data_IF_524005179369
#
_entry.id   IF_524005179369
#
_cell.length_a   1.000
_cell.length_b   1.000
_cell.length_c   1.000
_cell.angle_alpha   90.00
_cell.angle_beta   90.00
_cell.angle_gamma   90.00
#
_symmetry.space_group_name_H-M   'P 1'
#
loop_
_entity.id
_entity.type
_entity.pdbx_description
1 polymer ?
#
# COMPACT_ATOMS: atom_id res chain seq x y z
N UNK A 1 -8.77 -11.74 21.71
CA UNK A 1 -7.83 -12.02 20.53
C UNK A 1 -7.42 -10.75 19.88
N UNK A 2 -6.20 -10.39 20.07
CA UNK A 2 -5.66 -9.37 19.82
C UNK A 2 -5.29 -9.26 17.94
N UNK A 3 -5.70 -7.86 17.92
CA UNK A 3 -5.98 -8.17 16.49
C UNK A 3 -3.95 -7.96 15.85
N UNK A 4 -3.45 -8.32 14.85
CA UNK A 4 -2.09 -8.47 14.49
C UNK A 4 -1.77 -8.23 13.22
N UNK A 5 -0.80 -7.16 12.93
CA UNK A 5 -0.61 -6.85 11.83
C UNK A 5 1.01 -6.75 11.77
N UNK A 6 1.35 -7.20 10.70
CA UNK A 6 2.68 -7.72 9.79
C UNK A 6 2.89 -6.64 8.82
N UNK A 7 4.20 -5.58 8.98
CA UNK A 7 4.85 -4.81 8.16
C UNK A 7 6.09 -5.35 7.57
N UNK A 8 5.67 -5.40 6.62
CA UNK A 8 7.03 -6.09 5.82
C UNK A 8 7.98 -5.13 5.56
N UNK A 9 9.60 -5.07 5.80
CA UNK A 9 9.84 -4.02 5.94
C UNK A 9 11.28 -3.78 4.69
N UNK A 10 10.62 -3.06 3.49
CA UNK A 10 11.71 -2.90 2.44
C UNK A 10 13.51 -1.90 2.77
N UNK A 11 13.44 -1.55 3.89
CA UNK A 11 14.55 -0.84 4.23
C UNK A 11 13.79 1.04 4.29
N UNK A 12 12.10 0.65 4.66
CA UNK A 12 12.31 2.66 4.52
C UNK A 12 12.82 3.11 5.90
N UNK A 13 12.98 4.15 5.92
CA UNK A 13 13.02 5.14 7.24
C UNK A 13 11.97 5.40 8.52
N UNK A 14 10.80 5.18 7.79
CA UNK A 14 9.36 5.15 7.67
C UNK A 14 8.98 4.02 8.67
N UNK A 15 9.05 2.88 8.46
CA UNK A 15 9.04 1.85 8.76
C UNK A 15 8.06 1.65 10.13
N UNK A 16 9.24 2.25 11.21
CA UNK A 16 9.35 2.14 12.61
C UNK A 16 7.79 3.21 13.15
N UNK A 17 7.93 4.59 11.80
CA UNK A 17 6.72 5.14 12.37
C UNK A 17 5.13 4.46 12.06
N UNK A 18 4.81 3.96 10.74
CA UNK A 18 3.91 3.29 10.68
C UNK A 18 3.69 1.74 11.59
N UNK A 19 4.69 1.38 12.39
CA UNK A 19 4.56 0.60 13.13
C UNK A 19 3.88 0.84 14.28
N UNK A 20 4.70 2.11 14.78
CA UNK A 20 3.91 3.17 15.70
C UNK A 20 2.66 3.71 15.81
N UNK A 21 2.09 4.31 14.81
CA UNK A 21 1.10 4.50 14.21
C UNK A 21 -0.39 3.06 14.60
N UNK A 22 0.21 2.50 13.89
CA UNK A 22 -0.77 0.77 14.15
C UNK A 22 -0.64 0.49 15.51
N UNK A 23 0.06 0.48 16.34
CA UNK A 23 0.02 0.38 17.86
C UNK A 23 -0.79 1.71 18.43
N UNK A 24 -0.45 2.49 17.90
CA UNK A 24 -1.44 4.00 18.41
C UNK A 24 -2.80 3.74 18.59
N UNK A 25 -3.58 2.80 17.33
CA UNK A 25 -4.39 1.88 17.15
C UNK A 25 -5.01 0.86 18.02
N UNK A 26 -4.40 0.91 19.10
CA UNK A 26 -4.32 -0.47 19.88
C UNK A 26 -4.15 -1.91 19.07
N UNK A 27 -3.37 -1.93 17.79
CA UNK A 27 -3.17 -2.98 16.81
C UNK A 27 -1.72 -3.27 17.23
N UNK A 28 -1.71 -4.92 17.71
CA UNK A 28 -0.32 -5.31 17.64
C UNK A 28 0.79 -5.62 16.32
N UNK A 29 1.98 -4.77 16.00
CA UNK A 29 2.36 -4.83 14.64
C UNK A 29 3.77 -5.41 14.88
N UNK A 30 4.51 -6.25 14.26
CA UNK A 30 5.37 -7.06 13.97
C UNK A 30 6.02 -6.16 12.46
N UNK A 31 7.45 -6.35 12.69
CA UNK A 31 8.24 -5.62 11.64
C UNK A 31 8.84 -7.12 11.24
N UNK A 32 9.07 -7.32 9.85
CA UNK A 32 9.99 -8.11 9.39
C UNK A 32 10.32 -8.05 8.33
N UNK A 33 11.65 -7.54 8.23
CA UNK A 33 12.60 -6.94 6.99
C UNK A 33 11.86 -8.28 5.67
N UNK A 34 12.40 -7.76 4.32
CA UNK A 34 11.85 -8.58 3.50
C UNK A 34 12.41 -9.77 3.18
N UNK A 35 13.57 -9.90 3.42
CA UNK A 35 14.74 -10.51 3.09
C UNK A 35 14.85 -12.07 4.16
N UNK A 36 14.02 -11.29 5.23
CA UNK A 36 13.45 -12.88 5.94
C UNK A 36 12.16 -13.12 6.00
N UNK A 37 11.56 -12.48 5.34
CA UNK A 37 10.19 -13.11 4.64
C UNK A 37 9.89 -14.79 4.32
N UNK A 38 9.45 -15.06 4.85
CA UNK A 38 9.22 -16.87 4.27
C UNK A 38 7.66 -16.71 4.15
N UNK A 39 6.52 -16.56 5.01
CA UNK A 39 5.76 -16.89 5.09
C UNK A 39 4.64 -15.56 6.24
N UNK A 40 2.97 -15.67 5.55
CA UNK A 40 1.99 -14.51 6.65
C UNK A 40 1.71 -15.48 8.05
N UNK A 41 2.40 -15.51 9.44
CA UNK A 41 1.68 -16.13 10.43
C UNK A 41 -0.02 -16.24 10.13
N UNK A 42 -0.47 -17.25 10.85
CA UNK A 42 -1.90 -17.14 10.99
C UNK A 42 -2.94 -16.48 11.70
N UNK A 43 -1.99 -15.79 13.05
CA UNK A 43 -2.60 -14.96 13.81
C UNK A 43 -2.86 -13.21 12.96
N UNK A 44 -1.79 -13.07 12.04
CA UNK A 44 -2.27 -11.50 11.36
C UNK A 44 -3.85 -11.51 10.68
N UNK A 45 -4.17 -10.59 10.93
CA UNK A 45 -4.93 -10.20 9.85
C UNK A 45 -4.84 -9.09 9.10
N UNK A 46 -3.54 -8.66 8.55
CA UNK A 46 -3.51 -7.79 7.60
C UNK A 46 -1.84 -7.76 7.51
N UNK A 47 -1.42 -6.85 6.27
CA UNK A 47 -0.07 -6.67 5.87
C UNK A 47 -0.03 -5.39 5.41
N UNK A 48 1.04 -4.19 6.14
CA UNK A 48 1.73 -3.41 5.25
C UNK A 48 2.98 -3.40 4.96
N UNK A 49 2.90 -3.09 3.35
CA UNK A 49 4.14 -3.41 2.55
C UNK A 49 4.71 -1.87 2.34
N UNK A 50 5.83 -1.54 3.29
CA UNK A 50 6.54 -0.48 3.54
C UNK A 50 7.03 0.27 2.28
N UNK A 51 7.86 1.41 2.24
CA UNK A 51 8.95 1.84 1.71
C UNK A 51 10.09 1.51 1.53
N UNK A 52 10.66 2.07 0.49
CA UNK A 52 12.31 1.39 0.54
C UNK A 52 12.52 2.22 -0.10
N UNK A 53 14.48 2.71 0.22
CA UNK A 53 15.25 3.30 -0.97
C UNK A 53 15.76 2.71 -2.22
N UNK A 54 14.93 1.72 -2.53
CA UNK A 54 15.04 1.47 -4.30
C UNK A 54 14.11 1.73 -4.76
N UNK A 55 14.54 1.44 -6.38
CA UNK A 55 13.38 1.76 -7.08
C UNK A 55 12.95 0.43 -7.49
N UNK A 56 11.59 -0.07 -7.53
CA UNK A 56 11.21 -1.22 -7.83
C UNK A 56 11.66 -1.60 -9.87
N UNK A 57 11.78 -0.62 -9.81
CA UNK A 57 13.26 -0.68 -11.84
C UNK A 57 14.61 -1.11 -11.30
N UNK A 58 14.98 -1.27 -9.94
CA UNK A 58 16.34 -1.54 -9.67
C UNK A 58 16.27 -3.37 -9.93
N UNK A 59 17.85 -3.38 -10.29
CA UNK A 59 17.79 -5.15 -10.34
C UNK A 59 18.23 -6.11 -8.99
N UNK A 60 18.20 -5.22 -7.92
CA UNK A 60 18.37 -5.91 -6.63
C UNK A 60 17.68 -4.86 -5.81
N UNK A 61 16.50 -4.46 -6.05
CA UNK A 61 15.28 -4.32 -5.29
C UNK A 61 14.66 -5.42 -4.46
N UNK A 62 14.03 -5.07 -4.04
CA UNK A 62 13.50 -5.98 -2.72
C UNK A 62 11.99 -6.82 -3.41
N UNK A 63 12.07 -7.74 -3.86
CA UNK A 63 10.50 -8.57 -4.81
C UNK A 63 10.57 -9.62 -4.00
N UNK A 64 10.23 -9.50 -2.16
CA UNK A 64 9.86 -11.30 -1.80
C UNK A 64 8.48 -11.45 -2.75
N UNK A 65 8.11 -12.69 -2.79
CA UNK A 65 7.04 -13.54 -3.03
C UNK A 65 5.55 -12.76 -2.44
N UNK A 66 4.78 -12.61 -2.53
CA UNK A 66 3.36 -12.21 -2.06
C UNK A 66 2.10 -12.86 -2.12
N UNK A 67 2.30 -14.27 -3.32
CA UNK A 67 1.31 -14.98 -3.62
C UNK A 67 0.26 -15.39 -2.20
N UNK A 68 0.96 -15.97 -1.13
CA UNK A 68 0.61 -16.32 0.04
C UNK A 68 -0.60 -15.42 0.69
N UNK A 69 -0.37 -13.55 0.84
CA UNK A 69 -0.67 -12.75 1.41
C UNK A 69 -2.14 -12.11 0.50
N UNK A 70 -1.63 -11.95 -0.96
CA UNK A 70 -2.34 -11.63 -1.71
C UNK A 70 -4.12 -12.20 -1.96
N UNK A 71 -5.20 -11.92 -1.98
CA UNK A 71 -6.50 -12.57 -1.82
C UNK A 71 -6.83 -13.48 -0.60
N UNK A 72 -6.01 -13.52 0.15
CA UNK A 72 -6.13 -13.82 1.53
C UNK A 72 -5.96 -13.39 2.11
N UNK A 73 -6.20 -11.84 2.37
CA UNK A 73 -5.33 -10.60 3.66
C UNK A 73 -5.28 -9.42 2.75
N UNK A 74 -5.68 -8.71 3.88
CA UNK A 74 -5.93 -7.01 3.38
C UNK A 74 -4.90 -6.99 3.23
N UNK A 75 -3.94 -6.53 2.17
CA UNK A 75 -2.62 -5.37 2.26
C UNK A 75 -2.87 -4.18 1.92
N UNK A 76 -1.58 -3.65 2.67
CA UNK A 76 -1.84 -2.42 1.88
C UNK A 76 -0.19 -1.23 1.32
N UNK A 77 -0.31 -1.47 0.37
CA UNK A 77 1.13 -0.60 -0.11
C UNK A 77 1.27 0.79 0.07
N UNK A 78 2.62 0.88 0.53
CA UNK A 78 2.85 2.48 0.91
C UNK A 78 4.44 2.82 0.06
N UNK A 79 4.21 3.86 -1.19
CA UNK A 79 4.95 3.91 -1.81
C UNK A 79 5.83 3.17 -2.54
N UNK A 80 6.85 2.90 -2.21
CA UNK A 80 7.61 1.49 -2.66
C UNK A 80 6.84 0.07 -2.36
N UNK A 81 5.73 -0.45 -1.73
CA UNK A 81 5.37 -1.60 -1.71
C UNK A 81 4.06 -1.41 -2.28
N UNK A 82 3.26 0.11 -2.68
CA UNK A 82 1.93 0.68 -3.87
C UNK A 82 2.98 -0.06 -5.43
N UNK A 83 3.85 0.66 -5.27
CA UNK A 83 4.55 0.74 -6.27
C UNK A 83 5.08 -1.09 -7.21
N UNK A 84 5.21 -1.29 -6.45
CA UNK A 84 5.57 -3.24 -6.25
C UNK A 84 4.38 -3.65 -6.88
N UNK A 85 3.25 -3.30 -6.25
CA UNK A 85 2.10 -4.09 -6.48
C UNK A 85 1.39 -3.36 -7.92
N UNK A 86 1.46 -2.91 -8.43
CA UNK A 86 1.42 -1.92 -9.55
C UNK A 86 1.87 -2.56 -10.62
N UNK A 87 3.66 -2.82 -10.44
CA UNK A 87 4.24 -3.61 -11.44
C UNK A 87 3.86 -4.94 -11.21
N UNK A 88 4.17 -5.85 -10.23
CA UNK A 88 3.20 -7.17 -10.02
C UNK A 88 2.20 -7.95 -11.26
N UNK A 89 1.47 -6.48 -10.81
CA UNK A 89 -0.26 -6.63 -11.74
C UNK A 89 -0.39 -6.16 -12.96
N UNK A 90 0.47 -5.79 -13.75
CA UNK A 90 0.68 -5.62 -15.02
C UNK A 90 0.81 -3.99 -15.57
N UNK A 91 0.64 -3.49 -13.85
CA UNK A 91 1.48 -1.73 -13.90
C UNK A 91 2.42 -1.48 -14.33
N UNK A 92 3.09 -0.07 -14.86
CA UNK A 92 3.96 -0.04 -15.09
C UNK A 92 4.32 1.33 -14.05
N UNK A 93 5.91 1.34 -13.99
CA UNK A 93 6.15 2.35 -12.76
C UNK A 93 7.73 3.12 -13.46
N UNK A 94 7.99 4.19 -13.59
CA UNK A 94 9.06 4.94 -14.47
C UNK A 94 9.30 6.13 -13.36
N UNK A 95 10.27 6.49 -13.66
CA UNK A 95 11.30 7.60 -13.29
C UNK A 95 10.23 8.58 -13.70
N UNK A 96 10.62 9.61 -12.16
CA UNK A 96 9.58 10.98 -12.28
C UNK A 96 10.27 11.52 -12.69
N UNK A 97 9.92 12.78 -13.82
CA UNK A 97 10.67 13.73 -14.40
C UNK A 97 10.72 15.04 -13.55
N UNK A 98 9.49 15.32 -12.65
CA UNK A 98 9.25 15.75 -11.27
C UNK A 98 9.51 15.09 -10.36
N UNK A 99 10.82 15.11 -9.77
CA UNK A 99 11.28 14.76 -8.46
C UNK A 99 9.91 15.26 -7.77
N UNK A 100 9.25 14.60 -7.17
CA UNK A 100 8.04 14.70 -6.14
C UNK A 100 8.61 14.80 -4.72
N UNK A 101 8.70 15.59 -4.15
CA UNK A 101 9.51 16.02 -2.59
C UNK A 101 8.56 17.36 -2.42
N UNK A 102 7.78 16.89 -1.66
CA UNK A 102 6.96 17.83 -1.00
C UNK A 102 5.74 18.26 -0.29
N UNK A 103 4.56 19.02 -0.65
CA UNK A 103 3.59 19.23 -0.25
C UNK A 103 2.73 19.46 -1.55
N UNK A 104 1.64 18.15 -2.26
CA UNK A 104 0.83 18.22 -2.61
C UNK A 104 -0.55 18.09 -2.62
N UNK A 105 -1.72 18.41 -2.88
CA UNK A 105 -3.01 18.58 -2.91
C UNK A 105 -3.38 17.23 -3.52
N UNK A 106 -4.50 16.87 -2.99
CA UNK A 106 -4.96 16.33 -3.31
C UNK A 106 -6.28 16.78 -4.52
N UNK A 107 -6.35 16.50 -6.25
CA UNK A 107 -7.40 16.67 -6.70
C UNK A 107 -8.24 16.19 -6.82
N UNK A 108 -8.47 14.38 -6.46
CA UNK A 108 -9.38 13.54 -6.22
C UNK A 108 -9.31 12.75 -5.96
N UNK A 109 -10.79 12.39 -4.61
CA UNK A 109 -10.66 11.72 -3.83
C UNK A 109 -12.21 11.03 -3.67
N UNK A 110 -11.98 9.62 -3.76
CA UNK A 110 -13.36 8.81 -3.50
C UNK A 110 -13.61 8.32 -2.29
N UNK A 111 -14.35 9.47 -1.83
CA UNK A 111 -14.60 9.63 -0.40
C UNK A 111 -15.73 8.21 0.37
N UNK A 112 -15.76 7.29 -0.34
CA UNK A 112 -16.73 6.19 0.08
C UNK A 112 -15.55 5.22 -0.05
N UNK A 113 -14.51 5.58 -0.30
CA UNK A 113 -13.47 4.55 0.13
C UNK A 113 -13.21 4.88 1.38
N UNK A 114 -13.10 3.11 2.32
CA UNK A 114 -12.76 3.29 3.72
C UNK A 114 -11.49 3.34 4.33
N UNK A 115 -10.28 3.67 3.20
CA UNK A 115 -8.91 4.64 3.82
C UNK A 115 -9.01 5.93 3.67
N UNK A 116 -10.06 6.18 2.70
CA UNK A 116 -9.98 7.60 2.91
C UNK A 116 -11.25 8.17 2.97
N UNK A 117 -12.18 7.51 4.29
CA UNK A 117 -13.13 8.28 4.82
C UNK A 117 -12.74 9.30 5.71
N UNK A 118 -13.33 10.77 5.61
CA UNK A 118 -13.26 11.84 6.27
C UNK A 118 -12.19 12.90 5.62
N UNK A 119 -11.20 12.32 4.57
CA UNK A 119 -10.26 13.08 3.49
C UNK A 119 -10.83 14.06 2.94
N UNK A 120 -10.90 14.73 2.94
CA UNK A 120 -11.66 16.05 1.81
C UNK A 120 -10.66 15.97 0.57
N UNK A 121 -11.28 16.49 -0.61
CA UNK A 121 -10.50 17.00 -2.23
C UNK A 121 -9.37 18.47 -1.61
N UNK A 122 -8.42 18.32 -1.90
CA UNK A 122 -7.68 19.92 -1.68
C UNK A 122 -6.87 19.32 -0.35
N UNK A 123 -7.02 18.16 0.63
CA UNK A 123 -6.11 17.77 1.71
C UNK A 123 -5.00 17.89 1.28
N UNK A 124 -3.98 18.27 2.31
CA UNK A 124 -2.76 18.32 1.75
C UNK A 124 -2.13 17.04 2.30
N UNK A 125 -1.03 16.45 1.11
CA UNK A 125 -0.37 15.24 1.57
C UNK A 125 0.81 15.53 1.27
N UNK A 126 1.71 15.07 2.19
CA UNK A 126 3.44 14.66 1.49
C UNK A 126 4.11 13.43 0.93
N UNK A 127 4.66 13.97 0.05
CA UNK A 127 5.16 13.04 -1.31
C UNK A 127 6.51 12.91 -1.16
N UNK A 128 6.88 11.78 -1.04
CA UNK A 128 8.68 11.67 -1.00
C UNK A 128 8.70 10.66 -2.21
N UNK A 129 8.77 10.55 -3.18
CA UNK A 129 9.34 9.52 -4.27
C UNK A 129 10.36 9.72 -5.68
N UNK A 130 10.97 9.08 -5.75
CA UNK A 130 11.55 9.31 -7.44
C UNK A 130 11.32 8.69 -8.47
N UNK A 131 10.02 7.90 -8.21
CA UNK A 131 9.57 7.01 -9.10
C UNK A 131 7.62 7.43 -9.32
N UNK A 132 7.42 7.37 -10.64
CA UNK A 132 5.69 7.15 -10.69
C UNK A 132 5.34 6.60 -11.54
N UNK A 133 4.01 5.79 -10.89
CA UNK A 133 3.44 4.73 -11.11
C UNK A 133 2.49 5.45 -12.62
N UNK A 134 2.87 4.88 -14.04
CA UNK A 134 2.12 5.60 -15.06
C UNK A 134 0.92 4.81 -15.19
N UNK A 135 0.63 2.97 -14.74
CA UNK A 135 -0.16 2.47 -14.87
C UNK A 135 -0.56 1.67 -14.02
N UNK A 136 -2.06 0.99 -13.94
CA UNK A 136 -2.34 0.21 -12.80
C UNK A 136 -3.06 -1.07 -13.16
N UNK A 137 -2.72 -2.49 -12.94
CA UNK A 137 -3.16 -3.49 -13.95
C UNK A 137 -4.96 -3.28 -13.52
N UNK A 138 -5.21 -3.80 -14.68
CA UNK A 138 -6.98 -3.76 -14.84
C UNK A 138 -7.67 -4.28 -14.03
N UNK A 139 -7.19 -5.01 -12.76
CA UNK A 139 -7.84 -5.22 -11.73
C UNK A 139 -7.92 -3.87 -10.33
N UNK A 140 -7.43 -2.80 -10.77
CA UNK A 140 -7.37 -1.72 -10.10
C UNK A 140 -7.81 -0.76 -10.42
N UNK A 141 -8.34 0.40 -9.51
CA UNK A 141 -9.27 1.22 -9.84
C UNK A 141 -8.57 2.45 -9.06
N UNK A 142 -8.28 3.37 -9.33
CA UNK A 142 -8.31 5.10 -8.84
C UNK A 142 -8.62 5.05 -7.40
N UNK A 143 -8.18 5.10 -6.61
CA UNK A 143 -8.81 6.12 -5.39
C UNK A 143 -8.93 7.66 -5.10
N UNK A 144 -7.55 7.49 -5.19
CA UNK A 144 -7.53 9.28 -5.13
C UNK A 144 -6.10 9.69 -5.88
N UNK A 145 -5.66 10.62 -6.23
CA UNK A 145 -5.37 11.70 -7.07
C UNK A 145 -4.55 12.88 -7.07
N UNK A 146 -3.13 13.26 -6.69
CA UNK A 146 -2.70 14.99 -6.90
C UNK A 146 -2.92 15.02 -8.75
N UNK A 147 -2.67 16.64 -8.28
CA UNK A 147 -2.28 17.24 -10.29
C UNK A 147 -1.47 16.52 -10.95
N UNK A 148 -0.22 16.25 -10.56
CA UNK A 148 0.31 15.76 -11.01
C UNK A 148 1.10 14.00 -10.97
N UNK A 149 0.25 13.73 -9.93
CA UNK A 149 0.45 11.70 -9.73
C UNK A 149 -0.94 11.52 -9.77
N UNK A 150 -1.44 10.96 -11.40
CA UNK A 150 -2.86 10.37 -11.49
C UNK A 150 -3.06 9.09 -10.41
N UNK A 151 -1.89 8.21 -9.84
CA UNK A 151 -2.61 7.06 -9.10
C UNK A 151 -1.80 7.02 -8.11
N UNK A 152 -2.11 8.21 -7.10
CA UNK A 152 -1.84 8.90 -5.76
C UNK A 152 -2.27 7.35 -4.98
N UNK A 153 -3.52 6.89 -4.88
CA UNK A 153 -3.79 6.08 -5.17
C UNK A 153 -5.03 4.84 -5.33
N UNK A 154 -4.57 3.75 -5.40
CA UNK A 154 -5.55 2.95 -5.78
C UNK A 154 -5.36 1.70 -5.33
N UNK A 155 -7.13 1.08 -5.64
CA UNK A 155 -7.45 -0.12 -4.64
C UNK A 155 -7.49 -1.79 -5.86
N UNK A 156 -7.67 -2.72 -5.40
CA UNK A 156 -7.79 -3.80 -5.83
C UNK A 156 -9.34 -3.97 -5.62
N UNK A 157 -10.38 -4.21 -6.98
CA UNK A 157 -11.38 -4.38 -6.82
C UNK A 157 -11.86 -5.61 -6.85
N UNK A 158 -11.44 -6.66 -6.67
CA UNK A 158 -11.31 -8.00 -6.84
C UNK A 158 -11.45 -8.46 -5.46
N UNK A 159 -10.74 -7.76 -4.16
CA UNK A 159 -11.27 -7.91 -2.76
C UNK A 159 -12.13 -7.66 -1.95
N UNK A 160 -12.99 -7.15 -2.86
CA UNK A 160 -14.26 -6.79 -2.54
C UNK A 160 -15.60 -7.44 -2.75
N UNK A 161 -15.51 -8.86 -3.69
CA UNK A 161 -16.55 -9.81 -4.17
C UNK A 161 -16.58 -10.72 -3.19
N UNK A 162 -15.85 -10.85 -2.04
CA UNK A 162 -15.68 -12.34 -1.26
C UNK A 162 -16.85 -11.54 -0.29
N UNK A 163 -18.21 -11.90 -0.44
CA UNK A 163 -18.96 -12.02 0.79
C UNK A 163 -18.26 -12.38 1.90
N UNK A 164 -18.92 -11.44 2.35
CA UNK A 164 -18.48 -11.08 4.41
C UNK A 164 -18.84 -12.51 4.96
N UNK A 165 -18.32 -13.04 5.83
CA UNK A 165 -19.15 -13.68 6.39
C UNK A 165 -20.46 -13.59 7.26
N UNK A 166 -20.26 -12.56 7.51
CA UNK A 166 -21.70 -11.98 7.81
C UNK A 166 -22.80 -11.51 7.41
N UNK A 167 -22.63 -11.82 5.78
CA UNK A 167 -24.10 -11.56 4.88
C UNK A 167 -25.05 -13.32 4.45
N UNK A 168 -24.44 -14.10 5.60
CA UNK A 168 -24.79 -15.49 5.73
C UNK A 168 -25.22 -15.82 6.87
N UNK A 169 -26.01 -15.24 8.12
CA UNK A 169 -26.86 -15.00 8.94
C UNK A 169 -28.52 -14.81 8.67
N UNK A 170 -28.92 -15.62 8.78
CA UNK A 170 -30.66 -15.68 8.19
C UNK A 170 -31.58 -14.87 9.31
#
# INVERSE_FOLDING_TARGET
MYKRQLILDFGSQYTQLIARRVRELNVYSDIIPWNRYESVPDDVKGVILSGSPHSVRDEDAPRPDLSNMLGNLPVLGVCYGAQYLAQTHGGSVEASNSREYGRANLAHVVGSNPLLNGVSQESQAWMSHGDTILSIGDQFETICSTHDVKFAGFRDCLLYTSPSPRDHQP
#
